data_IF_542377672341
#
_entry.id   IF_542377672341
#
_cell.length_a   1.000
_cell.length_b   1.000
_cell.length_c   1.000
_cell.angle_alpha   90.00
_cell.angle_beta   90.00
_cell.angle_gamma   90.00
#
_symmetry.space_group_name_H-M   'P 1'
#
loop_
_entity.id
_entity.type
_entity.pdbx_description
1 polymer ?
#
# COMPACT_ATOMS: atom_id res chain seq x y z
N UNK A 1 -0.54 -21.64 -4.15
CA UNK A 1 0.99 -21.03 -3.67
C UNK A 1 1.22 -20.78 -2.71
N UNK A 2 2.44 -21.11 -1.58
CA UNK A 2 2.80 -20.47 -0.49
C UNK A 2 3.19 -19.32 -0.70
N UNK A 3 3.15 -18.25 -0.06
CA UNK A 3 3.52 -16.81 0.52
C UNK A 3 4.44 -16.85 1.29
N UNK A 4 6.10 -17.12 1.51
CA UNK A 4 6.61 -16.56 2.55
C UNK A 4 7.26 -15.35 2.91
N UNK A 5 7.32 -14.35 3.55
CA UNK A 5 7.34 -12.96 3.83
C UNK A 5 8.10 -12.93 5.45
N UNK A 6 8.22 -11.82 5.89
CA UNK A 6 8.66 -11.34 6.99
C UNK A 6 7.63 -9.77 7.22
N UNK A 7 7.30 -10.05 8.43
CA UNK A 7 6.41 -8.35 9.17
C UNK A 7 7.23 -7.80 10.42
N UNK A 8 7.24 -6.99 10.79
CA UNK A 8 7.72 -6.13 11.71
C UNK A 8 7.02 -4.91 12.36
N UNK A 9 6.47 -5.04 13.22
CA UNK A 9 5.80 -4.04 14.24
C UNK A 9 6.41 -3.24 15.22
N UNK A 10 6.41 -1.65 15.29
CA UNK A 10 7.07 -0.58 16.06
C UNK A 10 6.59 0.44 16.03
N UNK A 11 6.96 0.97 17.33
CA UNK A 11 5.82 2.19 17.67
C UNK A 11 7.28 3.14 16.94
N UNK A 12 6.80 4.12 16.48
CA UNK A 12 7.35 5.95 16.02
C UNK A 12 6.65 6.90 16.21
N UNK A 13 7.31 8.17 16.70
CA UNK A 13 6.78 9.44 16.73
C UNK A 13 5.86 9.33 15.46
N UNK A 14 4.71 10.36 15.84
CA UNK A 14 4.50 10.71 14.35
C UNK A 14 4.44 12.08 13.67
N UNK A 15 5.84 11.66 12.74
CA UNK A 15 6.30 12.63 12.32
C UNK A 15 5.45 12.63 10.79
N UNK A 16 5.30 12.22 10.66
CA UNK A 16 4.59 12.53 9.36
C UNK A 16 3.49 13.47 8.84
N UNK A 17 3.01 14.42 9.96
CA UNK A 17 2.00 15.14 10.04
C UNK A 17 2.46 16.17 8.66
N UNK A 18 1.07 16.09 7.58
CA UNK A 18 1.69 17.41 6.64
C UNK A 18 2.80 17.08 5.69
N UNK A 19 3.69 16.00 5.94
CA UNK A 19 4.86 15.44 4.42
C UNK A 19 4.17 13.75 4.78
N UNK A 20 4.28 13.43 3.62
CA UNK A 20 4.05 11.64 3.32
C UNK A 20 5.71 11.27 3.66
N UNK A 21 6.99 12.02 2.73
CA UNK A 21 8.12 11.81 3.08
C UNK A 21 8.74 11.46 4.11
N UNK A 22 8.63 11.87 4.57
CA UNK A 22 9.00 12.07 6.08
C UNK A 22 8.94 10.62 6.89
N UNK A 23 7.20 9.92 6.55
CA UNK A 23 7.80 8.15 7.11
C UNK A 23 8.31 7.87 6.54
N UNK A 24 8.48 7.65 4.87
CA UNK A 24 9.61 7.29 4.94
C UNK A 24 10.99 7.25 4.68
N UNK A 25 11.71 8.51 5.04
CA UNK A 25 12.92 8.48 6.30
C UNK A 25 13.20 8.21 6.57
N UNK A 26 11.99 8.32 7.96
CA UNK A 26 12.61 7.58 8.95
C UNK A 26 11.93 6.65 9.21
N UNK A 27 11.60 5.46 8.44
CA UNK A 27 11.24 3.90 8.56
C UNK A 27 12.77 3.61 7.69
N UNK A 28 13.11 3.99 6.94
CA UNK A 28 14.14 4.05 6.17
C UNK A 28 15.38 3.81 7.16
N UNK A 29 15.38 4.94 7.94
CA UNK A 29 16.24 5.24 8.92
C UNK A 29 16.61 4.11 9.84
N UNK A 30 15.62 3.88 10.34
CA UNK A 30 15.12 2.80 11.51
C UNK A 30 15.31 0.92 11.10
N UNK A 31 14.98 0.87 9.80
CA UNK A 31 15.04 -0.29 9.15
C UNK A 31 16.62 -0.69 8.26
N UNK A 32 17.70 0.60 8.14
CA UNK A 32 18.78 0.59 8.00
C UNK A 32 19.83 0.56 9.08
N UNK A 33 19.20 1.44 10.30
CA UNK A 33 20.31 1.75 11.67
C UNK A 33 21.17 2.95 11.06
N UNK A 34 20.60 3.92 9.99
CA UNK A 34 21.62 4.42 9.65
C UNK A 34 22.16 4.25 8.24
N UNK A 35 23.00 2.80 8.16
CA UNK A 35 23.39 2.10 7.02
C UNK A 35 22.84 2.22 5.30
N UNK A 36 23.76 2.09 4.67
CA UNK A 36 23.20 2.39 3.39
C UNK A 36 23.00 0.91 2.58
N UNK A 37 21.78 -0.05 2.68
CA UNK A 37 21.27 -1.23 2.26
C UNK A 37 20.81 -0.61 0.58
N UNK A 38 21.55 -1.14 -0.02
CA UNK A 38 20.86 -1.47 -1.48
C UNK A 38 19.89 -2.39 -1.65
N UNK A 39 18.70 -1.69 -2.25
CA UNK A 39 17.59 -2.40 -2.71
C UNK A 39 16.62 -3.16 -1.70
N UNK A 40 16.54 -2.68 -0.48
CA UNK A 40 15.75 -2.96 0.50
C UNK A 40 14.29 -3.19 -0.18
N UNK A 41 13.69 -3.83 -1.14
CA UNK A 41 12.50 -3.20 -0.80
C UNK A 41 11.27 -4.02 0.28
N UNK A 42 10.55 -3.05 0.54
CA UNK A 42 9.46 -3.40 1.79
C UNK A 42 8.16 -2.18 1.51
N UNK A 43 7.12 -2.95 1.99
CA UNK A 43 5.88 -2.19 2.50
C UNK A 43 5.55 -1.57 3.30
N UNK A 44 4.71 -0.17 3.98
CA UNK A 44 4.48 -0.21 5.06
C UNK A 44 2.81 0.59 4.87
N UNK A 45 2.36 0.21 6.18
CA UNK A 45 1.41 0.99 6.72
C UNK A 45 1.26 1.81 8.22
N UNK A 46 0.84 2.39 8.45
CA UNK A 46 0.80 3.83 9.58
C UNK A 46 -0.42 3.77 9.74
N UNK A 47 -0.97 3.43 11.60
CA UNK A 47 -2.15 3.73 11.90
C UNK A 47 -1.62 4.39 13.22
N UNK A 48 -2.55 5.45 13.61
CA UNK A 48 -2.05 6.27 14.66
C UNK A 48 -2.77 5.56 15.51
N UNK A 49 -1.56 5.57 16.74
CA UNK A 49 -2.39 4.72 18.23
C UNK A 49 -3.79 5.56 19.05
N UNK A 50 -4.42 5.27 19.26
CA UNK A 50 -5.69 5.80 19.53
C UNK A 50 -5.29 6.28 21.41
N UNK A 51 -3.96 5.77 22.05
CA UNK A 51 -4.02 5.38 23.21
C UNK A 51 -2.48 6.50 23.20
N UNK A 52 -1.86 6.95 22.03
CA UNK A 52 -0.28 7.52 22.46
C UNK A 52 -1.02 8.08 20.51
N UNK A 53 -1.39 9.53 20.86
CA UNK A 53 -1.98 10.16 19.52
C UNK A 53 -0.11 10.97 18.69
N UNK A 54 0.50 11.28 19.56
CA UNK A 54 2.25 11.67 19.13
C UNK A 54 3.02 10.56 18.82
N UNK A 55 2.48 8.99 18.32
CA UNK A 55 2.67 8.28 18.52
C UNK A 55 2.02 7.28 17.09
N UNK A 56 2.31 6.54 15.81
CA UNK A 56 1.78 5.59 15.18
C UNK A 56 2.54 4.38 15.49
N UNK A 57 1.79 3.54 15.39
CA UNK A 57 1.78 2.10 14.97
C UNK A 57 2.28 1.62 13.61
N UNK A 58 3.81 1.74 13.31
CA UNK A 58 4.28 0.92 11.75
C UNK A 58 4.40 -0.18 11.43
N UNK A 59 3.46 -0.49 10.28
CA UNK A 59 3.79 -2.01 10.05
C UNK A 59 4.49 -2.30 8.78
N UNK A 60 5.10 -3.36 8.81
CA UNK A 60 6.47 -3.60 7.69
C UNK A 60 6.54 -4.81 7.21
N UNK A 61 5.89 -4.81 6.15
CA UNK A 61 6.19 -5.76 5.16
C UNK A 61 7.60 -6.14 4.12
N UNK A 62 8.52 -6.91 4.10
CA UNK A 62 8.95 -6.98 3.06
C UNK A 62 9.65 -8.86 2.86
N UNK A 63 10.21 -9.02 2.62
CA UNK A 63 10.88 -10.45 1.68
C UNK A 63 11.96 -10.78 2.81
N UNK A 64 12.53 -9.79 3.07
CA UNK A 64 13.82 -10.11 4.04
C UNK A 64 14.04 -8.28 4.39
N UNK A 65 13.65 -8.79 5.94
CA UNK A 65 13.98 -7.05 7.02
C UNK A 65 15.28 -7.72 7.38
N UNK A 66 15.80 -6.47 8.13
CA UNK A 66 16.66 -6.39 9.18
C UNK A 66 16.42 -6.80 10.23
N UNK A 67 17.33 -7.83 11.22
CA UNK A 67 17.40 -8.93 11.88
C UNK A 67 17.37 -8.14 13.57
N UNK A 68 17.86 -6.14 13.54
CA UNK A 68 17.38 -5.46 14.52
C UNK A 68 16.20 -4.83 14.47
N UNK A 69 15.35 -5.39 13.47
CA UNK A 69 14.13 -4.99 13.78
C UNK A 69 12.83 -6.10 14.09
N UNK A 70 13.44 -7.58 14.39
CA UNK A 70 12.91 -8.34 14.96
C UNK A 70 11.97 -8.73 14.16
N UNK A 71 12.23 -9.02 12.96
CA UNK A 71 10.98 -9.66 11.86
C UNK A 71 10.75 -11.16 12.31
N UNK A 72 9.47 -11.07 12.01
CA UNK A 72 8.59 -12.41 11.94
C UNK A 72 8.52 -13.42 10.97
N UNK A 73 8.85 -14.20 10.18
CA UNK A 73 7.94 -15.29 9.56
C UNK A 73 6.99 -14.96 9.56
N UNK A 74 5.85 -14.86 8.45
CA UNK A 74 4.83 -15.19 8.05
C UNK A 74 4.30 -15.76 6.66
N UNK A 75 3.54 -16.51 6.57
CA UNK A 75 2.53 -17.11 5.77
C UNK A 75 1.55 -17.22 5.30
N UNK A 76 1.34 -16.77 3.93
CA UNK A 76 -0.16 -16.77 3.59
C UNK A 76 -0.34 -17.79 1.75
N UNK A 77 -1.30 -18.46 2.03
CA UNK A 77 -1.37 -19.10 0.86
C UNK A 77 -2.30 -19.04 0.25
N UNK A 78 -1.84 -18.84 -1.13
CA UNK A 78 -3.12 -18.03 -2.37
C UNK A 78 -3.48 -19.42 -3.48
N UNK A 79 -4.61 -20.16 -3.54
CA UNK A 79 -5.08 -21.29 -3.77
C UNK A 79 -6.10 -20.63 -4.85
N UNK A 80 -5.63 -20.88 -6.33
CA UNK A 80 -6.88 -20.51 -6.94
C UNK A 80 -8.51 -20.77 -7.08
N UNK A 81 -9.18 -20.02 -7.11
CA UNK A 81 -10.50 -20.05 -7.06
C UNK A 81 -11.49 -19.92 -5.96
N UNK A 82 -10.05 -19.88 -4.67
CA UNK A 82 -10.60 -19.88 -2.98
C UNK A 82 -11.24 -17.68 -3.31
N UNK A 83 -12.06 -17.78 -1.98
CA UNK A 83 -12.53 -16.98 -2.35
C UNK A 83 -12.06 -15.89 -0.85
N UNK A 84 -11.51 -14.80 -0.67
CA UNK A 84 -11.37 -14.46 0.80
C UNK A 84 -11.29 -12.81 0.32
N UNK A 85 -11.52 -12.31 2.01
CA UNK A 85 -11.52 -11.25 2.29
C UNK A 85 -10.46 -10.33 2.99
N UNK A 86 -10.22 -9.12 2.03
CA UNK A 86 -8.84 -8.73 2.24
C UNK A 86 -9.63 -7.02 2.82
N UNK A 87 -8.19 -6.29 2.94
CA UNK A 87 -8.03 -4.87 3.36
C UNK A 87 -7.03 -3.71 2.19
N UNK A 88 -6.67 -3.24 1.29
CA UNK A 88 -5.72 -2.96 0.72
C UNK A 88 -6.26 -1.01 1.41
N UNK A 89 -4.84 -0.76 1.28
CA UNK A 89 -4.56 0.59 1.75
C UNK A 89 -4.14 1.07 0.46
N UNK A 90 -5.00 1.42 -0.23
CA UNK A 90 -4.77 1.85 -1.95
C UNK A 90 -4.51 3.43 -2.49
N UNK A 91 -3.58 3.47 -3.04
CA UNK A 91 -3.37 4.68 -3.54
C UNK A 91 -4.32 5.54 -4.70
N UNK A 92 -5.34 6.34 -4.99
CA UNK A 92 -6.71 6.40 -5.66
C UNK A 92 -6.38 7.65 -6.81
N UNK A 93 -4.87 7.42 -6.96
CA UNK A 93 -4.40 7.66 -8.85
C UNK A 93 -4.30 7.16 -10.18
N UNK A 94 -4.70 7.20 -10.95
CA UNK A 94 -4.30 7.41 -12.51
C UNK A 94 -3.92 8.34 -13.02
N UNK A 95 -3.48 7.13 -14.03
CA UNK A 95 -2.55 8.16 -15.50
C UNK A 95 -3.15 8.01 -16.40
N UNK A 96 -3.82 9.08 -16.86
CA UNK A 96 -4.53 9.19 -18.05
C UNK A 96 -3.50 10.27 -19.29
N UNK A 97 -3.53 9.65 -20.32
CA UNK A 97 -3.08 10.63 -21.81
C UNK A 97 -3.37 11.44 -22.03
N UNK A 98 -3.92 12.61 -22.11
CA UNK A 98 -4.76 14.00 -22.26
C UNK A 98 -4.02 14.88 -23.33
N UNK A 99 -4.59 15.32 -24.43
CA UNK A 99 -4.19 16.69 -24.98
C UNK A 99 -4.23 17.85 -24.50
N UNK A 100 -3.25 18.14 -24.16
CA UNK A 100 -2.94 20.03 -23.55
C UNK A 100 -2.56 20.63 -24.21
N UNK A 101 -2.76 21.41 -24.90
CA UNK A 101 -2.05 22.68 -25.95
C UNK A 101 -1.90 21.60 -27.04
N UNK A 102 -2.77 21.03 -27.62
CA UNK A 102 -2.15 20.03 -29.21
C UNK A 102 -1.17 18.64 -28.97
N UNK A 103 -0.55 18.40 -27.47
CA UNK A 103 0.58 17.51 -27.06
C UNK A 103 -0.13 16.73 -26.13
N UNK A 104 0.09 15.36 -26.57
CA UNK A 104 -0.04 14.34 -25.46
C UNK A 104 0.87 14.61 -24.15
N UNK A 105 0.14 14.42 -22.85
CA UNK A 105 0.96 14.67 -21.82
C UNK A 105 -0.10 13.72 -20.74
N UNK A 106 0.46 12.80 -20.00
CA UNK A 106 0.57 12.04 -18.92
C UNK A 106 -0.09 12.72 -18.00
N UNK A 107 -1.08 12.88 -17.51
CA UNK A 107 -1.55 13.41 -16.57
C UNK A 107 -2.01 12.44 -15.55
N UNK A 108 -1.81 13.04 -13.82
CA UNK A 108 -2.41 11.96 -12.85
C UNK A 108 -3.62 12.76 -12.48
N UNK A 109 -4.84 11.29 -12.36
CA UNK A 109 -6.05 11.98 -11.89
C UNK A 109 -6.00 11.20 -10.56
N UNK A 110 -7.20 12.07 -9.43
CA UNK A 110 -7.60 11.13 -8.81
C UNK A 110 -9.07 10.39 -8.94
N UNK A 111 -9.21 8.97 -8.57
CA UNK A 111 -10.57 8.45 -8.25
C UNK A 111 -10.72 8.51 -6.92
N UNK A 112 -12.19 9.51 -7.02
CA UNK A 112 -12.43 9.57 -5.67
C UNK A 112 -13.62 8.19 -5.20
N UNK A 113 -13.26 7.48 -4.49
CA UNK A 113 -13.88 6.76 -3.47
C UNK A 113 -15.91 6.58 -3.71
N UNK A 114 -15.97 8.07 -3.97
CA UNK A 114 -18.13 8.34 -3.93
C UNK A 114 -18.03 8.17 -5.64
N UNK A 115 -17.26 7.93 -6.63
CA UNK A 115 -17.25 7.96 -8.37
C UNK A 115 -17.95 6.21 -8.45
N UNK A 116 -18.73 6.11 -8.99
CA UNK A 116 -19.28 4.97 -9.59
C UNK A 116 -17.55 4.32 -10.10
N UNK A 117 -16.74 5.22 -10.82
CA UNK A 117 -15.61 4.36 -11.72
C UNK A 117 -14.95 3.75 -10.87
N UNK A 118 -14.90 4.19 -9.10
CA UNK A 118 -14.11 3.59 -8.34
C UNK A 118 -14.20 2.10 -8.34
N UNK A 119 -15.34 1.41 -8.38
CA UNK A 119 -15.23 -0.25 -8.47
C UNK A 119 -14.42 -0.44 -9.57
N UNK A 120 -14.51 0.43 -11.15
CA UNK A 120 -13.50 -0.45 -12.19
C UNK A 120 -12.63 -0.13 -11.91
N UNK A 121 -12.01 1.10 -11.33
CA UNK A 121 -10.67 1.32 -11.01
C UNK A 121 -10.06 0.61 -10.05
N UNK A 122 -10.64 -0.61 -8.81
CA UNK A 122 -10.28 -1.21 -8.23
C UNK A 122 -10.25 -2.73 -8.25
N UNK A 123 -11.38 -3.39 -9.30
CA UNK A 123 -11.31 -4.22 -9.98
C UNK A 123 -10.24 -4.18 -10.87
N UNK A 124 -9.45 -3.26 -12.05
CA UNK A 124 -8.30 -3.04 -12.67
C UNK A 124 -7.61 -3.57 -12.54
N UNK A 125 -7.15 -2.74 -10.74
CA UNK A 125 -5.89 -3.15 -10.21
C UNK A 125 -5.50 -4.55 -9.74
N UNK A 126 -6.91 -5.28 -8.95
CA UNK A 126 -7.07 -6.58 -8.38
C UNK A 126 -6.55 -7.46 -9.72
N UNK A 127 -7.30 -7.51 -11.08
CA UNK A 127 -7.06 -8.70 -11.62
C UNK A 127 -6.08 -8.63 -12.90
N UNK A 128 -5.12 -7.44 -12.49
CA UNK A 128 -3.74 -7.23 -13.09
C UNK A 128 -3.33 -7.71 -12.03
N UNK A 129 -3.27 -8.62 -11.06
CA UNK A 129 -2.29 -8.99 -9.63
C UNK A 129 -3.03 -10.13 -9.34
N UNK A 130 -3.91 -10.86 -10.29
CA UNK A 130 -4.44 -12.36 -9.64
C UNK A 130 -5.41 -12.62 -8.90
N UNK A 131 -6.74 -11.56 -9.08
CA UNK A 131 -7.89 -11.58 -7.98
C UNK A 131 -8.37 -10.74 -9.06
N UNK A 132 -9.61 -11.25 -9.15
CA UNK A 132 -10.91 -11.29 -8.90
C UNK A 132 -11.54 -10.50 -7.91
N UNK A 133 -12.65 -9.21 -8.40
CA UNK A 133 -13.06 -8.27 -7.08
C UNK A 133 -14.62 -9.16 -7.33
N UNK A 134 -15.03 -9.51 -6.38
CA UNK A 134 -16.63 -10.28 -6.11
C UNK A 134 -17.45 -8.86 -5.19
N UNK A 135 -16.88 -8.28 -4.78
CA UNK A 135 -17.63 -7.00 -4.23
C UNK A 135 -16.88 -6.52 -3.16
N UNK A 136 -17.19 -5.03 -2.67
CA UNK A 136 -17.06 -4.18 -1.78
C UNK A 136 -17.43 -4.19 -1.03
N UNK A 137 -16.98 -4.22 0.68
CA UNK A 137 -17.65 -4.42 1.58
C UNK A 137 -17.62 -3.30 2.83
N UNK A 138 -16.62 -2.50 2.37
CA UNK A 138 -15.96 -1.31 3.09
C UNK A 138 -15.10 -0.40 2.48
N UNK A 139 -15.33 0.99 2.14
CA UNK A 139 -14.10 2.03 1.43
C UNK A 139 -14.16 3.34 2.78
N UNK A 140 -13.10 3.62 3.79
CA UNK A 140 -12.76 4.56 4.56
C UNK A 140 -12.95 5.75 3.47
N UNK A 141 -12.84 6.84 4.18
CA UNK A 141 -12.56 8.45 3.71
C UNK A 141 -11.22 8.45 2.92
N UNK A 142 -10.93 9.05 2.16
CA UNK A 142 -10.14 9.25 1.20
C UNK A 142 -9.07 10.18 1.93
N UNK A 143 -7.72 10.15 2.31
CA UNK A 143 -6.73 10.95 3.19
C UNK A 143 -5.85 11.32 2.43
N UNK A 144 -6.25 12.66 2.19
CA UNK A 144 -4.98 13.80 0.92
C UNK A 144 -3.82 14.00 1.83
N UNK A 145 -2.38 13.49 1.68
CA UNK A 145 -1.38 13.69 2.01
C UNK A 145 -0.39 14.37 1.38
N UNK A 146 -0.10 15.54 1.50
CA UNK A 146 1.10 16.52 0.69
C UNK A 146 2.41 15.39 0.67
N UNK A 147 3.04 15.38 -0.61
CA UNK A 147 4.58 14.60 -0.80
C UNK A 147 4.84 16.10 -0.96
N UNK A 148 6.30 16.26 -0.22
CA UNK A 148 7.54 17.40 -0.14
C UNK A 148 8.60 16.65 -0.58
N UNK A 149 9.53 16.27 -1.85
CA UNK A 149 10.75 15.94 -2.04
C UNK A 149 11.51 16.54 -3.45
N UNK A 150 13.07 16.70 -2.82
CA UNK A 150 13.79 17.53 -3.92
C UNK A 150 13.23 18.67 -4.77
N UNK A 151 12.32 20.01 -4.10
CA UNK A 151 11.84 20.92 -4.59
C UNK A 151 10.76 20.88 -5.39
N UNK A 152 10.43 19.06 -5.49
CA UNK A 152 8.87 18.52 -6.33
C UNK A 152 8.27 18.71 -5.30
N UNK A 153 6.74 18.95 -5.15
CA UNK A 153 5.67 18.92 -4.50
C UNK A 153 3.79 18.23 -5.19
N UNK A 154 3.81 17.50 -4.85
CA UNK A 154 2.41 16.73 -5.48
C UNK A 154 1.37 16.22 -3.83
N UNK A 155 0.25 15.48 -4.15
CA UNK A 155 -0.32 14.66 -3.53
C UNK A 155 -0.55 13.54 -3.17
N UNK A 156 -0.67 12.44 -2.56
CA UNK A 156 -1.04 11.00 -2.10
C UNK A 156 -2.52 11.24 -1.43
N UNK A 157 -3.16 10.75 -2.36
CA UNK A 157 -4.75 10.54 -1.41
C UNK A 157 -4.06 8.97 -1.78
N UNK A 158 -5.22 8.56 -0.31
CA UNK A 158 -5.00 6.88 0.17
C UNK A 158 -6.31 6.55 0.52
N UNK A 159 -7.24 5.87 -0.08
CA UNK A 159 -8.05 4.99 1.06
C UNK A 159 -7.65 3.42 1.47
N UNK A 160 -8.17 2.86 2.43
CA UNK A 160 -8.43 1.65 3.04
C UNK A 160 -9.70 1.29 2.75
N UNK A 161 -9.51 0.18 1.84
CA UNK A 161 -10.77 -0.33 1.00
C UNK A 161 -10.70 -2.23 1.55
N UNK A 162 -11.66 -2.78 2.13
CA UNK A 162 -11.93 -3.73 2.33
C UNK A 162 -12.86 -4.50 1.47
N UNK A 163 -12.84 -5.83 0.80
CA UNK A 163 -13.28 -6.59 -0.44
C UNK A 163 -13.27 -7.93 0.10
N UNK A 164 -14.34 -8.49 -1.10
CA UNK A 164 -14.16 -9.74 -1.02
C UNK A 164 -13.41 -10.30 -2.77
N UNK A 165 -12.28 -11.09 -2.56
CA UNK A 165 -11.91 -11.36 -4.03
C UNK A 165 -11.92 -13.06 -4.27
N UNK A 166 -11.52 -13.15 -5.32
CA UNK A 166 -11.48 -14.44 -6.20
C UNK A 166 -10.09 -14.86 -6.32
N UNK A 167 -9.56 -15.72 -5.74
CA UNK A 167 -7.90 -15.25 -6.49
C UNK A 167 -7.37 -16.32 -7.61
N UNK A 168 -7.47 -15.67 -8.52
CA UNK A 168 -7.24 -16.04 -10.53
C UNK A 168 -6.18 -16.52 -10.91
N UNK A 169 -5.23 -16.09 -10.07
CA UNK A 169 -3.65 -16.46 -10.30
C UNK A 169 -2.58 -16.11 -9.10
N UNK A 170 -2.26 -17.24 -8.85
CA UNK A 170 -1.85 -17.81 -7.78
C UNK A 170 -0.25 -17.12 -6.93
N UNK A 171 0.24 -17.03 -8.18
CA UNK A 171 1.85 -16.94 -8.49
C UNK A 171 1.55 -15.07 -8.83
N UNK A 172 0.71 -14.54 -9.15
CA UNK A 172 0.47 -13.04 -9.17
C UNK A 172 -0.18 -12.67 -7.95
N UNK A 173 -0.84 -13.34 -7.53
CA UNK A 173 -1.69 -13.00 -5.75
C UNK A 173 -0.44 -12.93 -4.76
N UNK A 174 0.70 -14.13 -5.07
CA UNK A 174 1.41 -14.61 -3.97
C UNK A 174 2.43 -12.89 -4.15
N UNK A 175 2.80 -12.55 -5.51
CA UNK A 175 3.95 -11.12 -5.88
C UNK A 175 3.40 -10.07 -5.47
N UNK A 176 1.70 -9.96 -5.82
CA UNK A 176 1.23 -8.79 -5.54
C UNK A 176 1.36 -8.48 -3.51
N UNK A 177 0.42 -9.78 -2.96
CA UNK A 177 0.69 -9.57 -1.52
C UNK A 177 2.15 -9.18 -0.62
N UNK A 178 3.54 -9.62 -1.53
CA UNK A 178 4.43 -8.60 -0.88
C UNK A 178 4.89 -7.65 -1.69
N UNK A 179 4.83 -7.25 -2.97
CA UNK A 179 5.70 -6.16 -3.43
C UNK A 179 4.54 -5.42 -3.27
N UNK A 180 2.97 -5.35 -3.05
CA UNK A 180 1.83 -4.32 -2.98
C UNK A 180 1.44 -3.68 -3.91
N UNK A 181 0.19 -3.65 -4.39
CA UNK A 181 -0.72 -2.90 -5.27
C UNK A 181 -0.51 -1.68 -5.77
N UNK A 182 -0.56 -1.21 -6.88
CA UNK A 182 -0.58 0.68 -7.27
C UNK A 182 0.44 1.37 -6.65
N UNK A 183 0.38 2.32 -6.29
CA UNK A 183 1.37 3.36 -6.84
C UNK A 183 1.83 3.93 -5.53
N UNK A 184 2.93 4.81 -5.15
CA UNK A 184 3.14 5.13 -4.20
C UNK A 184 3.43 4.31 -2.78
N UNK A 185 3.74 3.35 -3.16
CA UNK A 185 3.91 2.85 -1.96
C UNK A 185 5.03 3.10 -1.14
N UNK A 186 6.19 3.85 -1.69
CA UNK A 186 6.97 4.76 -0.42
C UNK A 186 6.39 5.37 0.57
N UNK A 187 5.42 5.62 0.41
CA UNK A 187 4.19 7.17 0.95
C UNK A 187 3.13 5.82 1.79
N UNK A 188 3.39 4.77 2.14
CA UNK A 188 2.34 3.97 2.98
C UNK A 188 0.84 3.34 2.48
N UNK A 189 1.26 2.88 0.66
CA UNK A 189 0.30 2.97 -0.16
C UNK A 189 0.38 1.14 -0.33
N UNK A 190 -0.24 0.69 -0.57
CA UNK A 190 -0.39 -0.41 -1.52
C UNK A 190 -0.18 -1.88 -0.52
N UNK A 191 -0.16 -2.06 0.25
CA UNK A 191 -0.24 -3.02 1.15
C UNK A 191 -1.66 -3.27 1.51
N UNK A 192 -1.73 -4.80 1.46
CA UNK A 192 -2.91 -5.63 1.60
C UNK A 192 -2.97 -6.51 3.02
N UNK A 193 -3.85 -7.01 3.10
CA UNK A 193 -4.03 -7.72 5.06
C UNK A 193 -5.02 -8.39 4.17
N UNK A 194 -4.73 -10.11 4.62
CA UNK A 194 -5.79 -10.40 4.25
C UNK A 194 -6.09 -10.92 5.43
N UNK A 195 -7.61 -11.06 5.43
CA UNK A 195 -8.61 -10.58 6.75
C UNK A 195 -9.45 -12.21 7.42
N UNK A 196 -8.92 -12.67 8.81
CA UNK A 196 -9.69 -13.85 9.00
C UNK A 196 -11.03 -13.68 8.95
N UNK A 197 -11.47 -14.61 8.40
CA UNK A 197 -13.21 -14.67 8.29
C UNK A 197 -13.50 -16.02 9.20
#
# INVERSE_FOLDING_TARGET
>A
MLCVYQESHFLMPNTGQHNANNWHKAIMDVLTNGHHIESLQYLFKTDISPRMPESSLVRVRGLSLPEHCQPVERKQNFTKGVQAAFRLRLCTTRRKKTTVNGKEKTIETFVSEKNDAFHGFLSQKLSSNGFALDSITEIQDTVVERVKRGGTQFFSPRCDVTFLATITDEEAAAIAYVKGIGRNKVFGAGMMEALDV
#
